data_IF_221180882586
#
_entry.id   IF_221180882586
#
_cell.length_a   1.000
_cell.length_b   1.000
_cell.length_c   1.000
_cell.angle_alpha   90.00
_cell.angle_beta   90.00
_cell.angle_gamma   90.00
#
_symmetry.space_group_name_H-M   'P 1'
#
loop_
_entity.id
_entity.type
_entity.pdbx_description
1 polymer ?
#
# COMPACT_ATOMS: atom_id res chain seq x y z
N UNK A 1 -27.88 -43.33 44.38
CA UNK A 1 -28.21 -41.72 44.55
C UNK A 1 -26.65 -40.77 43.93
N UNK A 2 -27.40 -40.11 43.03
CA UNK A 2 -26.67 -38.60 42.62
C UNK A 2 -25.06 -38.80 42.16
N UNK A 3 -24.40 -38.99 41.19
CA UNK A 3 -24.51 -38.02 40.19
C UNK A 3 -23.32 -37.54 40.22
N UNK A 4 -22.39 -37.80 39.61
CA UNK A 4 -20.57 -37.28 38.86
C UNK A 4 -20.94 -36.04 38.90
N UNK A 5 -20.59 -35.16 39.56
CA UNK A 5 -20.52 -33.47 38.97
C UNK A 5 -19.20 -33.55 37.87
N UNK A 6 -19.57 -33.05 36.49
CA UNK A 6 -19.04 -33.05 35.33
C UNK A 6 -18.52 -31.48 36.23
N UNK A 7 -17.35 -30.84 35.64
CA UNK A 7 -16.84 -28.96 36.06
C UNK A 7 -15.74 -28.86 36.20
N UNK A 8 -14.94 -29.43 35.26
CA UNK A 8 -13.78 -28.42 34.74
C UNK A 8 -14.04 -27.31 34.50
N UNK A 9 -14.38 -25.86 35.17
CA UNK A 9 -14.23 -24.98 35.02
C UNK A 9 -12.78 -24.08 34.17
N UNK A 10 -12.84 -24.67 32.91
CA UNK A 10 -11.88 -24.11 32.12
C UNK A 10 -12.37 -22.62 31.21
N UNK A 11 -12.35 -21.78 32.80
CA UNK A 11 -12.56 -20.46 32.10
C UNK A 11 -10.73 -19.62 32.01
N UNK A 12 -10.49 -20.20 30.70
CA UNK A 12 -9.03 -19.56 30.28
C UNK A 12 -9.97 -18.73 29.10
N UNK A 13 -10.26 -17.69 29.98
CA UNK A 13 -10.32 -16.18 29.18
C UNK A 13 -9.63 -15.49 28.23
N UNK A 14 -9.94 -16.31 26.55
CA UNK A 14 -9.54 -15.75 25.67
C UNK A 14 -9.83 -14.35 25.80
N UNK A 15 -8.74 -13.40 25.80
CA UNK A 15 -8.75 -11.74 25.33
C UNK A 15 -8.41 -12.41 23.68
N UNK A 16 -9.51 -12.48 22.76
CA UNK A 16 -9.07 -12.01 21.17
C UNK A 16 -8.55 -10.48 21.54
N UNK A 17 -7.08 -10.90 21.06
CA UNK A 17 -6.76 -9.59 20.53
C UNK A 17 -6.90 -9.60 19.28
N UNK A 18 -7.64 -8.68 18.83
CA UNK A 18 -7.71 -7.89 17.46
C UNK A 18 -6.73 -7.76 16.91
N UNK A 19 -5.99 -9.02 16.53
CA UNK A 19 -4.70 -8.85 15.58
C UNK A 19 -5.18 -7.88 14.49
N UNK A 20 -4.73 -7.06 13.80
CA UNK A 20 -5.23 -6.00 12.82
C UNK A 20 -4.71 -6.82 11.70
N UNK A 21 -5.51 -7.49 11.20
CA UNK A 21 -4.95 -8.92 10.07
C UNK A 21 -4.57 -7.30 9.11
N UNK A 22 -2.74 -7.52 8.92
CA UNK A 22 -2.31 -6.44 8.09
C UNK A 22 -2.37 -7.41 6.12
N UNK A 23 -3.43 -6.95 6.03
CA UNK A 23 -3.96 -6.76 4.68
C UNK A 23 -2.60 -7.18 3.64
N UNK A 24 -1.98 -8.13 2.78
CA UNK A 24 -0.88 -7.49 2.02
C UNK A 24 -1.50 -6.99 0.58
N UNK A 25 -1.22 -5.80 0.63
CA UNK A 25 -1.81 -4.66 -0.10
C UNK A 25 -1.17 -5.44 -1.25
N UNK A 26 -2.14 -5.86 -2.54
CA UNK A 26 -1.70 -5.98 -3.26
C UNK A 26 -0.56 -5.15 -4.67
N UNK A 27 0.61 -4.80 -4.96
CA UNK A 27 0.62 -3.91 -6.04
C UNK A 27 0.29 -3.57 -6.78
N UNK A 28 0.42 -2.70 -7.26
CA UNK A 28 -0.31 -2.47 -8.87
C UNK A 28 0.59 -1.77 -9.61
N UNK A 29 0.67 -2.02 -11.12
CA UNK A 29 1.84 -1.23 -12.11
C UNK A 29 0.82 0.19 -12.69
N UNK A 30 1.86 0.90 -12.39
CA UNK A 30 1.68 2.87 -12.90
C UNK A 30 2.25 2.62 -13.86
N UNK A 31 1.45 3.49 -14.92
CA UNK A 31 2.11 4.36 -16.29
C UNK A 31 2.25 5.98 -15.61
N UNK A 32 3.60 6.25 -15.33
CA UNK A 32 4.12 7.90 -14.69
C UNK A 32 4.48 8.57 -15.77
N UNK A 33 3.64 9.96 -15.75
CA UNK A 33 4.14 10.77 -16.58
C UNK A 33 4.79 12.01 -15.91
N UNK A 34 6.15 12.48 -16.50
CA UNK A 34 6.64 14.15 -15.76
C UNK A 34 5.79 14.80 -16.10
N UNK A 35 5.43 15.79 -15.08
CA UNK A 35 4.95 17.30 -15.26
C UNK A 35 5.76 18.25 -14.67
N UNK A 36 6.45 19.02 -16.10
CA UNK A 36 6.98 20.36 -15.70
C UNK A 36 5.87 21.97 -16.20
N UNK A 37 5.97 22.63 -15.45
CA UNK A 37 4.69 23.63 -15.32
C UNK A 37 3.39 22.96 -16.40
N UNK A 38 2.97 22.30 -15.64
CA UNK A 38 1.57 21.96 -15.47
C UNK A 38 1.68 21.17 -17.08
N UNK A 39 2.65 20.79 -18.24
CA UNK A 39 3.07 19.99 -19.54
C UNK A 39 3.62 18.47 -19.37
N UNK A 40 3.08 17.56 -19.90
CA UNK A 40 3.77 16.45 -19.81
C UNK A 40 5.47 16.81 -20.62
N UNK A 41 6.33 16.19 -19.99
CA UNK A 41 7.69 16.12 -20.85
C UNK A 41 8.32 14.53 -20.96
N UNK A 42 8.89 14.32 -21.75
CA UNK A 42 9.30 12.84 -21.99
C UNK A 42 9.10 11.94 -22.30
N UNK A 43 9.70 10.55 -21.88
CA UNK A 43 8.80 9.40 -22.10
C UNK A 43 8.26 8.91 -20.20
N UNK A 44 7.25 8.28 -20.35
CA UNK A 44 6.24 7.86 -18.83
C UNK A 44 7.69 6.96 -18.94
N UNK A 45 7.25 6.26 -17.36
CA UNK A 45 7.70 5.64 -16.62
C UNK A 45 6.87 4.33 -15.83
N UNK A 46 7.50 3.57 -15.86
CA UNK A 46 6.18 1.79 -15.24
C UNK A 46 7.15 1.80 -13.67
N UNK A 47 6.20 1.97 -12.82
CA UNK A 47 6.14 2.33 -11.24
C UNK A 47 5.56 1.05 -10.73
N UNK A 48 6.01 0.04 -9.45
CA UNK A 48 5.22 -0.85 -9.26
C UNK A 48 4.79 -0.45 -7.66
N UNK A 49 3.52 -0.09 -7.38
CA UNK A 49 3.53 0.63 -5.76
C UNK A 49 2.00 -0.04 -6.16
N UNK A 50 1.44 0.16 -4.18
CA UNK A 50 0.31 -0.31 -3.47
C UNK A 50 -0.62 0.99 -3.84
N UNK A 51 -0.44 1.98 -4.14
CA UNK A 51 -1.23 3.04 -4.68
C UNK A 51 -0.87 4.04 -5.84
N UNK A 52 -1.76 4.74 -6.57
CA UNK A 52 -1.35 5.50 -7.15
C UNK A 52 -0.78 6.82 -6.38
N UNK A 53 -1.08 7.56 -5.51
CA UNK A 53 0.00 8.44 -4.50
C UNK A 53 1.15 7.93 -3.91
N UNK A 54 1.17 6.70 -3.76
CA UNK A 54 2.60 5.83 -3.68
C UNK A 54 3.42 6.03 -5.16
N UNK A 55 2.76 5.09 -5.94
CA UNK A 55 3.44 5.69 -7.25
C UNK A 55 3.68 6.56 -7.76
N UNK A 56 3.10 8.06 -7.68
CA UNK A 56 3.39 9.12 -8.25
C UNK A 56 4.85 9.60 -6.91
N UNK A 57 4.68 9.73 -5.75
CA UNK A 57 5.79 9.97 -5.52
C UNK A 57 6.88 9.17 -5.34
N UNK A 58 7.04 8.01 -5.70
CA UNK A 58 8.23 7.23 -6.17
C UNK A 58 8.44 7.67 -7.93
N UNK A 59 7.87 7.91 -8.76
CA UNK A 59 7.70 8.37 -9.67
C UNK A 59 8.38 10.08 -9.72
N UNK A 60 8.16 10.78 -9.09
CA UNK A 60 8.69 12.24 -8.95
C UNK A 60 9.95 12.34 -8.16
N UNK A 61 10.36 11.34 -7.00
CA UNK A 61 11.45 11.06 -6.79
C UNK A 61 12.46 10.67 -7.80
N UNK A 62 12.14 9.87 -8.67
CA UNK A 62 12.90 9.20 -9.81
C UNK A 62 13.43 10.01 -10.97
N UNK A 63 12.09 11.24 -10.99
CA UNK A 63 12.67 11.89 -11.63
C UNK A 63 13.70 12.93 -11.22
N UNK A 64 13.42 13.43 -10.49
CA UNK A 64 14.24 13.86 -9.71
C UNK A 64 15.25 13.57 -9.50
N UNK A 65 16.15 12.27 -9.18
CA UNK A 65 17.33 11.90 -8.91
C UNK A 65 18.23 11.70 -10.37
N UNK A 66 17.21 11.56 -11.77
CA UNK A 66 17.65 12.02 -12.62
C UNK A 66 17.82 13.44 -13.44
N UNK A 67 17.84 14.22 -12.24
CA UNK A 67 18.19 15.41 -12.54
C UNK A 67 17.07 16.30 -13.33
N UNK A 68 15.89 15.62 -12.97
CA UNK A 68 15.00 16.24 -14.30
C UNK A 68 14.40 16.85 -13.57
N UNK A 69 14.22 18.44 -14.09
CA UNK A 69 13.04 19.72 -13.59
C UNK A 69 11.77 18.57 -13.88
N UNK A 70 11.01 18.59 -12.24
CA UNK A 70 9.55 17.90 -12.42
C UNK A 70 8.83 18.51 -11.23
N UNK A 71 7.69 19.12 -11.21
CA UNK A 71 6.62 20.25 -10.77
C UNK A 71 5.60 18.61 -9.78
N UNK A 72 5.22 17.54 -10.78
CA UNK A 72 4.60 16.77 -9.80
C UNK A 72 4.86 15.38 -10.91
N UNK A 73 4.19 14.28 -10.65
CA UNK A 73 4.38 12.94 -11.48
C UNK A 73 2.83 12.52 -11.36
N UNK A 74 1.98 12.38 -12.59
CA UNK A 74 0.71 11.86 -12.85
C UNK A 74 1.02 10.72 -13.44
N UNK A 75 -0.12 9.69 -12.18
CA UNK A 75 0.08 8.35 -12.42
C UNK A 75 -1.22 7.81 -13.24
N UNK A 76 -0.99 6.30 -14.08
CA UNK A 76 -2.44 6.02 -14.41
C UNK A 76 -2.26 4.46 -14.39
N UNK A 77 -3.09 3.63 -13.66
CA UNK A 77 -2.65 2.18 -13.62
C UNK A 77 -3.17 1.63 -14.76
N UNK A 78 -2.33 0.62 -14.88
CA UNK A 78 -1.93 -0.19 -16.52
C UNK A 78 -2.68 -1.31 -16.16
#
# INVERSE_FOLDING_TARGET
MVKILLGAVFALSMLLVAVPQAEAKKMHKYQCYRHHKGKVKGKSILVWAYSKTKAQNKAFNKFKSRGLKVHYAKCYRK
#
